data_IF_560051389642
#
_entry.id   IF_560051389642
#
_cell.length_a   1.000
_cell.length_b   1.000
_cell.length_c   1.000
_cell.angle_alpha   90.00
_cell.angle_beta   90.00
_cell.angle_gamma   90.00
#
_symmetry.space_group_name_H-M   'P 1'
#
loop_
_entity.id
_entity.type
_entity.pdbx_description
1 polymer ?
#
# COMPACT_ATOMS: atom_id res chain seq x y z
N UNK A 1 4.19 6.21 8.50
CA UNK A 1 5.40 7.02 7.95
C UNK A 1 5.23 8.20 6.78
N UNK A 2 6.12 8.59 5.94
CA UNK A 2 6.10 9.37 5.09
C UNK A 2 5.79 8.64 3.81
N UNK A 3 5.40 9.39 2.99
CA UNK A 3 4.79 8.88 1.31
C UNK A 3 6.13 9.38 0.56
N UNK A 4 7.10 8.98 0.87
CA UNK A 4 8.02 9.50 -0.19
C UNK A 4 8.57 8.31 -1.84
N UNK A 5 7.92 7.90 -1.82
CA UNK A 5 8.05 6.69 -3.02
C UNK A 5 7.48 7.17 -4.04
N UNK A 6 6.78 6.02 -4.73
CA UNK A 6 6.20 6.50 -6.10
C UNK A 6 4.05 6.51 -5.77
N UNK A 7 3.45 7.14 -7.09
CA UNK A 7 2.20 7.13 -6.95
C UNK A 7 1.64 6.82 -8.52
N UNK A 8 0.43 5.78 -8.18
CA UNK A 8 -0.16 5.07 -9.50
C UNK A 8 -1.49 5.68 -9.56
N UNK A 9 -1.91 5.72 -10.41
CA UNK A 9 -3.36 6.32 -10.70
C UNK A 9 -4.50 5.71 -11.72
N UNK A 10 -5.60 5.08 -11.43
CA UNK A 10 -6.67 4.62 -12.26
C UNK A 10 -7.82 5.41 -12.66
N UNK A 11 -7.19 5.98 -13.82
CA UNK A 11 -8.76 7.10 -14.32
C UNK A 11 -10.48 6.29 -14.22
N UNK A 12 -10.66 5.38 -14.60
CA UNK A 12 -11.31 4.21 -14.70
C UNK A 12 -12.31 4.05 -13.19
N UNK A 13 -11.16 4.01 -12.33
CA UNK A 13 -11.83 4.13 -10.71
C UNK A 13 -11.87 5.56 -9.90
N UNK A 14 -10.90 6.15 -11.18
CA UNK A 14 -10.98 7.40 -10.00
C UNK A 14 -10.24 7.35 -8.48
N UNK A 15 -9.35 6.59 -8.44
CA UNK A 15 -8.61 5.80 -7.25
C UNK A 15 -6.60 6.15 -7.84
N UNK A 16 -6.03 7.25 -6.83
CA UNK A 16 -4.57 6.66 -6.77
C UNK A 16 -3.76 6.20 -5.56
N UNK A 17 -3.03 5.13 -5.53
CA UNK A 17 -2.25 4.44 -5.15
C UNK A 17 -1.28 4.72 -4.58
N UNK A 18 -0.79 4.84 -3.79
CA UNK A 18 0.45 4.68 -2.85
C UNK A 18 0.83 4.03 -1.22
N UNK A 19 2.33 3.85 -1.13
CA UNK A 19 3.05 3.37 -0.11
C UNK A 19 2.89 4.29 1.20
N UNK A 20 2.66 3.86 2.64
CA UNK A 20 3.24 4.49 3.54
C UNK A 20 4.07 4.20 4.12
N UNK A 21 5.01 5.09 4.67
CA UNK A 21 6.93 4.69 5.35
C UNK A 21 6.46 4.19 6.54
N UNK A 22 7.82 3.91 7.30
CA UNK A 22 7.87 3.48 9.14
C UNK A 22 7.30 4.34 9.61
N UNK A 23 6.94 3.24 11.04
CA UNK A 23 6.36 4.23 12.10
C UNK A 23 7.51 5.10 12.91
N UNK A 24 8.38 5.95 12.54
CA UNK A 24 8.94 6.94 13.07
C UNK A 24 10.48 6.27 13.71
N UNK A 25 10.09 5.98 15.40
CA UNK A 25 11.33 5.37 15.77
C UNK A 25 11.78 4.24 15.57
N UNK A 26 12.87 3.72 15.38
CA UNK A 26 13.11 2.41 15.04
C UNK A 26 13.38 1.72 15.77
N UNK A 27 13.26 2.16 17.56
CA UNK A 27 12.83 1.13 18.27
C UNK A 27 11.07 0.71 18.77
N UNK A 28 10.87 -0.47 18.16
CA UNK A 28 9.37 -0.94 18.20
C UNK A 28 9.16 -1.04 20.00
N UNK A 29 9.80 -1.28 20.90
CA UNK A 29 9.03 -1.23 22.32
C UNK A 29 8.92 0.27 22.92
N UNK A 30 9.05 1.30 22.38
CA UNK A 30 8.89 2.79 22.52
C UNK A 30 7.96 2.64 22.28
N UNK A 31 6.77 2.02 21.02
CA UNK A 31 5.80 2.21 20.48
C UNK A 31 5.05 1.11 20.36
N UNK A 32 4.32 0.51 21.46
CA UNK A 32 3.72 -0.46 21.35
C UNK A 32 2.15 -0.52 20.23
N UNK A 33 1.95 -1.42 20.09
CA UNK A 33 0.38 -1.84 18.98
C UNK A 33 1.17 -1.61 17.34
N UNK A 34 0.05 -1.98 16.41
CA UNK A 34 0.40 -2.01 15.45
C UNK A 34 0.88 -0.72 14.35
N UNK A 35 0.80 0.21 15.13
CA UNK A 35 1.68 1.77 14.71
C UNK A 35 0.55 1.86 13.21
N UNK A 36 -1.05 1.60 13.11
CA UNK A 36 -1.60 1.54 11.99
C UNK A 36 -1.81 3.36 11.82
N UNK A 37 -1.31 4.19 10.96
CA UNK A 37 -1.54 3.25 9.34
C UNK A 37 0.04 3.79 8.81
N UNK A 38 0.71 3.34 9.10
CA UNK A 38 2.18 2.76 8.51
C UNK A 38 2.18 1.63 8.08
N UNK A 39 2.91 1.57 7.15
CA UNK A 39 3.70 0.45 6.05
C UNK A 39 2.57 0.08 5.40
N UNK A 40 1.42 0.53 4.97
CA UNK A 40 -0.23 0.46 4.37
C UNK A 40 0.01 1.07 2.83
N UNK A 41 -0.67 0.15 1.62
CA UNK A 41 -0.26 0.21 0.83
C UNK A 41 -1.90 1.22 0.82
N UNK A 42 -2.30 1.53 0.08
CA UNK A 42 -3.71 3.09 -0.01
C UNK A 42 -4.01 3.12 -1.14
N UNK A 43 -4.93 2.98 -1.58
CA UNK A 43 -6.41 3.78 -2.44
C UNK A 43 -7.45 4.78 -2.30
N UNK A 44 -7.05 5.84 -2.74
CA UNK A 44 -7.33 7.30 -2.22
C UNK A 44 -8.41 7.83 -3.64
N UNK A 45 -9.51 8.56 -3.38
CA UNK A 45 -10.02 9.21 -4.33
C UNK A 45 -9.15 10.66 -4.31
N UNK A 46 -8.75 11.11 -5.89
CA UNK A 46 -7.60 12.32 -5.58
C UNK A 46 -8.49 13.54 -5.78
N UNK A 47 -10.15 13.43 -5.89
CA UNK A 47 -10.86 15.01 -5.85
C UNK A 47 -11.12 15.09 -4.13
N UNK A 48 -11.20 14.14 -3.12
CA UNK A 48 -11.49 14.37 -1.88
C UNK A 48 -10.19 13.86 -0.79
N UNK A 49 -9.63 13.33 -1.36
CA UNK A 49 -8.46 12.80 -0.46
C UNK A 49 -8.90 11.40 0.04
N UNK A 50 -10.09 10.71 0.41
CA UNK A 50 -10.39 9.95 1.12
C UNK A 50 -10.40 8.69 0.56
N UNK A 51 -10.06 7.62 1.63
CA UNK A 51 -9.59 6.46 1.40
C UNK A 51 -10.37 4.93 1.23
N UNK A 52 -10.75 4.87 -0.42
CA UNK A 52 -11.88 3.88 -0.74
C UNK A 52 -11.24 2.84 0.41
N UNK A 53 -9.89 1.81 0.06
CA UNK A 53 -9.61 0.86 0.52
C UNK A 53 -8.36 1.26 1.33
N UNK A 54 -7.38 0.28 2.28
CA UNK A 54 -6.33 -0.06 3.10
C UNK A 54 -6.12 -1.23 3.17
N UNK A 55 -4.45 -1.59 3.29
CA UNK A 55 -4.16 -3.00 3.60
C UNK A 55 -2.56 -2.68 4.04
N UNK A 56 -2.73 -3.15 5.65
CA UNK A 56 -0.90 -3.05 6.12
C UNK A 56 -0.70 -3.99 6.18
N UNK A 57 0.58 -3.93 5.59
CA UNK A 57 1.66 -4.87 5.51
C UNK A 57 2.34 -5.28 6.48
N UNK A 58 2.87 -4.19 7.11
CA UNK A 58 3.87 -4.84 7.98
C UNK A 58 3.10 -4.01 9.20
N UNK A 59 1.82 -4.87 10.26
CA UNK A 59 1.93 -4.28 11.59
C UNK A 59 3.31 -4.43 12.38
N UNK A 60 3.44 -3.48 13.13
CA UNK A 60 3.76 -3.04 14.55
C UNK A 60 5.31 -3.32 13.90
N UNK A 61 6.09 -2.23 12.76
CA UNK A 61 7.57 -3.09 12.01
C UNK A 61 8.33 -2.55 13.05
N UNK A 62 9.34 -3.42 13.35
CA UNK A 62 10.75 -3.49 13.93
C UNK A 62 11.92 -3.56 12.82
N UNK A 63 11.74 -3.26 11.69
CA UNK A 63 12.95 -3.17 10.76
C UNK A 63 13.24 -2.48 9.73
N UNK A 64 12.45 -1.06 9.93
CA UNK A 64 13.05 -0.15 8.90
C UNK A 64 11.99 -0.65 7.21
N UNK A 65 10.96 -1.25 7.30
CA UNK A 65 10.52 -2.09 6.06
C UNK A 65 9.72 -0.92 5.62
N UNK A 66 10.27 0.44 4.79
CA UNK A 66 9.09 1.02 4.63
C UNK A 66 8.57 0.47 3.22
N UNK A 67 7.01 0.83 3.53
CA UNK A 67 6.13 0.32 2.83
C UNK A 67 5.64 1.28 1.67
N UNK A 68 6.68 2.35 1.34
CA UNK A 68 6.27 2.91 -0.21
C UNK A 68 6.97 2.94 -1.39
N UNK A 69 7.65 1.24 -1.79
CA UNK A 69 7.52 1.03 -3.24
C UNK A 69 6.39 1.15 -4.10
N UNK A 70 6.72 1.23 -5.90
CA UNK A 70 5.98 1.40 -6.19
C UNK A 70 4.67 0.67 -6.56
N UNK A 71 3.80 1.16 -7.36
CA UNK A 71 2.04 0.32 -7.01
C UNK A 71 1.83 -0.06 -8.53
N UNK A 72 2.70 -0.74 -9.61
CA UNK A 72 2.39 -1.10 -10.92
C UNK A 72 0.70 -1.76 -11.06
N UNK A 73 -0.26 -0.64 -12.09
CA UNK A 73 -1.30 -1.76 -12.29
C UNK A 73 -1.38 -2.08 -13.42
N UNK A 74 -1.90 -3.29 -13.35
CA UNK A 74 -2.10 -4.55 -14.50
C UNK A 74 -3.25 -5.12 -14.50
N UNK A 75 -3.38 -5.57 -15.60
CA UNK A 75 -5.14 -6.46 -15.41
C UNK A 75 -4.52 -7.30 -15.68
N UNK A 76 -4.74 -8.80 -15.32
CA UNK A 76 -3.74 -10.31 -15.11
C UNK A 76 -5.56 -10.88 -15.08
N UNK A 77 -5.13 -12.13 -15.94
CA UNK A 77 -6.56 -13.21 -15.64
C UNK A 77 -6.02 -14.06 -14.97
N UNK A 78 -7.38 -14.24 -13.55
CA UNK A 78 -7.28 -14.65 -12.35
C UNK A 78 -8.09 -15.45 -12.12
N UNK A 79 -7.90 -17.00 -12.86
CA UNK A 79 -9.43 -17.75 -12.80
C UNK A 79 -9.96 -17.97 -13.97
N UNK A 80 -8.96 -17.38 -15.01
CA UNK A 80 -10.09 -17.01 -16.29
C UNK A 80 -10.65 -15.45 -16.72
N UNK A 81 -10.72 -14.82 -15.77
CA UNK A 81 -11.65 -13.95 -15.41
C UNK A 81 -9.97 -12.68 -15.69
N UNK A 82 -10.57 -11.61 -16.77
CA UNK A 82 -9.76 -10.64 -16.42
C UNK A 82 -10.22 -9.66 -14.91
N UNK A 83 -8.94 -9.10 -14.16
CA UNK A 83 -9.36 -8.96 -12.91
C UNK A 83 -8.27 -7.15 -12.70
N UNK A 84 -8.55 -6.48 -12.32
CA UNK A 84 -7.76 -4.91 -12.14
C UNK A 84 -7.17 -5.25 -10.78
N UNK A 85 -6.06 -5.70 -11.51
CA UNK A 85 -4.47 -6.21 -9.74
C UNK A 85 -3.75 -4.53 -9.83
N UNK A 86 -2.95 -4.56 -8.68
CA UNK A 86 -2.02 -3.49 -8.20
C UNK A 86 -0.98 -4.44 -7.63
N UNK A 87 0.35 -4.07 -8.07
CA UNK A 87 1.29 -5.16 -7.59
C UNK A 87 2.12 -4.58 -6.85
N UNK A 88 2.90 -4.77 -5.61
CA UNK A 88 3.75 -3.98 -5.46
C UNK A 88 4.89 -4.92 -4.37
N UNK A 89 6.04 -4.61 -4.60
CA UNK A 89 6.88 -5.64 -3.89
C UNK A 89 7.41 -4.55 -3.03
N UNK A 90 7.77 -4.64 -1.79
CA UNK A 90 7.84 -4.53 -0.55
C UNK A 90 9.33 -4.65 0.00
N UNK A 91 9.81 -3.50 0.40
CA UNK A 91 11.06 -3.57 1.31
C UNK A 91 10.90 -5.04 2.47
N UNK A 92 9.89 -5.49 2.83
CA UNK A 92 10.19 -6.85 4.03
C UNK A 92 10.06 -8.14 2.99
N UNK A 93 10.54 -7.97 1.52
CA UNK A 93 10.86 -8.98 0.54
C UNK A 93 9.65 -9.53 0.20
N UNK A 94 8.10 -9.66 0.32
CA UNK A 94 6.96 -10.12 -0.18
C UNK A 94 6.89 -9.12 -1.48
N UNK A 95 6.08 -9.87 -2.15
CA UNK A 95 5.38 -9.44 -3.34
C UNK A 95 3.74 -9.59 -2.94
N UNK A 96 3.26 -8.28 -3.37
CA UNK A 96 1.83 -8.53 -2.48
C UNK A 96 0.86 -8.03 -4.05
N UNK A 97 0.04 -8.72 -4.26
CA UNK A 97 -0.68 -8.21 -5.96
C UNK A 97 -2.02 -8.09 -4.93
N UNK A 98 -3.05 -7.18 -5.20
CA UNK A 98 -4.28 -7.23 -4.61
C UNK A 98 -5.39 -6.66 -5.66
N UNK A 99 -6.48 -7.08 -5.20
CA UNK A 99 -7.35 -6.26 -6.68
C UNK A 99 -7.62 -5.05 -6.20
N UNK A 100 -7.08 -3.95 -7.42
CA UNK A 100 -7.17 -2.61 -6.81
C UNK A 100 -8.22 -2.00 -7.08
N UNK A 101 -9.24 -2.44 -7.26
CA UNK A 101 -10.77 -1.33 -7.10
C UNK A 101 -11.17 -1.80 -5.62
N UNK A 102 -10.96 -3.01 -5.05
CA UNK A 102 -11.27 -3.57 -3.71
C UNK A 102 -10.95 -3.39 -2.54
N UNK A 103 -9.27 -3.57 -2.75
CA UNK A 103 -8.06 -3.65 -1.84
C UNK A 103 -7.94 -5.16 -1.90
#
# INVERSE_FOLDING_TARGET
GCSWGWYSYDPKLNLFYYGSGNPSTWNPKQRPGDNKWSMTIWARNPDTGEAKWVYQMTPHDEWDYDGINEMPLVNQKIDGKETPMLVHFDRNGLGYTLNRETG
#
